data_IF_935642905358
#
_entry.id   IF_935642905358
#
_cell.length_a   1.000
_cell.length_b   1.000
_cell.length_c   1.000
_cell.angle_alpha   90.00
_cell.angle_beta   90.00
_cell.angle_gamma   90.00
#
_symmetry.space_group_name_H-M   'P 1'
#
loop_
_entity.id
_entity.type
_entity.pdbx_description
1 polymer ?
#
# COMPACT_ATOMS: atom_id res chain seq x y z
N UNK A 1 -67.79 -37.08 52.11
CA UNK A 1 -67.21 -36.55 51.14
C UNK A 1 -65.88 -37.04 50.31
N UNK A 2 -65.57 -37.54 49.18
CA UNK A 2 -64.35 -38.51 48.38
C UNK A 2 -64.49 -36.83 47.41
N UNK A 3 -63.33 -36.08 47.22
CA UNK A 3 -62.56 -35.50 46.53
C UNK A 3 -60.80 -36.24 46.56
N UNK A 4 -60.69 -37.09 46.11
CA UNK A 4 -59.04 -37.57 45.66
C UNK A 4 -59.42 -38.53 44.15
N UNK A 5 -58.74 -37.88 43.41
CA UNK A 5 -58.45 -38.80 42.03
C UNK A 5 -58.27 -37.90 40.69
N UNK A 6 -57.26 -36.71 40.90
CA UNK A 6 -56.72 -36.59 39.78
C UNK A 6 -55.36 -35.88 39.59
N UNK A 7 -54.69 -36.41 40.54
CA UNK A 7 -52.92 -35.99 40.25
C UNK A 7 -52.14 -36.30 39.17
N UNK A 8 -52.47 -37.45 38.85
CA UNK A 8 -51.14 -38.19 38.19
C UNK A 8 -51.79 -37.26 36.46
N UNK A 9 -52.41 -37.13 35.87
CA UNK A 9 -52.61 -36.60 34.53
C UNK A 9 -51.60 -34.78 34.91
N UNK A 10 -52.14 -34.15 35.87
CA UNK A 10 -51.56 -32.67 35.72
C UNK A 10 -50.06 -33.25 35.69
N UNK A 11 -49.35 -34.05 36.30
CA UNK A 11 -48.19 -34.22 35.97
C UNK A 11 -47.13 -34.76 35.14
N UNK A 12 -48.02 -35.64 34.18
CA UNK A 12 -47.72 -35.86 32.92
C UNK A 12 -47.43 -34.60 31.73
N UNK A 13 -48.53 -33.79 32.12
CA UNK A 13 -48.67 -32.54 31.67
C UNK A 13 -47.63 -31.15 31.93
N UNK A 14 -46.75 -31.25 33.07
CA UNK A 14 -46.46 -30.82 34.13
C UNK A 14 -44.99 -31.12 32.97
N UNK A 15 -45.00 -32.56 33.12
CA UNK A 15 -43.71 -32.86 32.64
C UNK A 15 -43.58 -33.02 31.11
N UNK A 16 -44.32 -33.04 30.53
CA UNK A 16 -43.87 -32.79 28.91
C UNK A 16 -44.42 -31.12 28.91
N UNK A 17 -44.38 -30.34 29.41
CA UNK A 17 -44.56 -29.29 29.74
C UNK A 17 -42.73 -28.38 29.35
N UNK A 18 -42.00 -29.52 30.72
CA UNK A 18 -40.89 -29.16 31.32
C UNK A 18 -39.59 -29.37 30.14
N UNK A 19 -40.28 -30.88 29.75
CA UNK A 19 -39.42 -31.34 28.79
C UNK A 19 -39.10 -30.48 27.34
N UNK A 20 -40.27 -29.38 26.91
CA UNK A 20 -40.46 -28.69 26.11
C UNK A 20 -40.02 -27.62 25.85
N UNK A 21 -39.70 -26.86 27.05
CA UNK A 21 -39.14 -25.38 27.53
C UNK A 21 -37.92 -25.93 27.48
N UNK A 22 -37.27 -27.59 28.09
CA UNK A 22 -36.30 -27.88 27.77
C UNK A 22 -35.16 -27.48 26.43
N UNK A 23 -36.12 -28.26 25.67
CA UNK A 23 -35.90 -28.24 24.51
C UNK A 23 -35.64 -27.17 23.58
N UNK A 24 -36.37 -26.02 23.42
CA UNK A 24 -36.74 -24.95 22.89
C UNK A 24 -35.64 -24.10 23.50
N UNK A 25 -35.10 -24.33 24.65
CA UNK A 25 -33.92 -23.16 25.65
C UNK A 25 -32.48 -24.26 25.18
N UNK A 26 -32.21 -25.33 24.72
CA UNK A 26 -31.21 -26.40 24.31
C UNK A 26 -31.48 -25.50 23.22
N UNK A 27 -32.47 -25.49 22.04
CA UNK A 27 -32.14 -24.99 20.78
C UNK A 27 -31.84 -23.44 20.44
N UNK A 28 -31.87 -22.84 21.42
CA UNK A 28 -31.77 -21.42 21.37
C UNK A 28 -29.96 -21.10 21.59
N UNK A 29 -29.91 -21.76 22.18
CA UNK A 29 -28.58 -22.11 23.15
C UNK A 29 -27.28 -22.62 21.93
N UNK A 30 -27.90 -23.69 21.54
CA UNK A 30 -27.03 -24.59 20.20
C UNK A 30 -26.97 -23.64 18.68
N UNK A 31 -28.15 -22.78 18.19
CA UNK A 31 -28.76 -21.94 17.37
C UNK A 31 -27.37 -20.37 17.64
N UNK A 32 -27.68 -20.49 18.80
CA UNK A 32 -26.87 -19.08 19.47
C UNK A 32 -25.05 -19.28 19.26
N UNK A 33 -24.68 -20.57 19.72
CA UNK A 33 -23.03 -21.09 19.82
C UNK A 33 -22.85 -21.16 18.58
N UNK A 34 -23.61 -21.66 17.22
CA UNK A 34 -23.00 -22.45 16.24
C UNK A 34 -23.18 -20.82 15.51
N UNK A 35 -24.42 -19.92 15.63
CA UNK A 35 -24.54 -18.87 14.33
C UNK A 35 -22.71 -17.68 14.80
N UNK A 36 -22.59 -17.70 16.44
CA UNK A 36 -22.15 -16.55 16.85
C UNK A 36 -20.58 -17.47 16.64
N UNK A 37 -20.00 -18.60 16.87
CA UNK A 37 -18.99 -19.06 16.24
C UNK A 37 -18.39 -18.82 14.84
N UNK A 38 -19.44 -19.42 14.01
CA UNK A 38 -19.15 -18.77 12.80
C UNK A 38 -18.88 -17.62 12.14
N UNK A 39 -19.99 -16.58 12.98
CA UNK A 39 -19.39 -15.13 12.83
C UNK A 39 -18.02 -14.62 13.29
N UNK A 40 -18.00 -14.74 14.58
CA UNK A 40 -16.44 -14.15 15.09
C UNK A 40 -15.12 -14.73 14.30
N UNK A 41 -15.60 -16.33 13.78
CA UNK A 41 -14.01 -16.89 12.80
C UNK A 41 -13.98 -16.24 11.81
N UNK A 42 -15.38 -15.84 11.20
CA UNK A 42 -15.38 -14.65 10.03
C UNK A 42 -14.40 -13.77 9.67
N UNK A 43 -14.77 -13.07 10.94
CA UNK A 43 -14.15 -11.72 11.15
C UNK A 43 -12.52 -12.15 11.08
N UNK A 44 -12.66 -12.94 12.15
CA UNK A 44 -10.42 -13.55 12.29
C UNK A 44 -10.22 -13.45 10.68
N UNK A 45 -10.50 -13.99 10.00
CA UNK A 45 -10.43 -14.59 8.06
C UNK A 45 -10.38 -13.59 7.45
N UNK A 46 -10.91 -12.31 7.77
CA UNK A 46 -11.22 -10.98 6.87
C UNK A 46 -10.12 -10.23 7.54
N UNK A 47 -10.02 -10.15 8.75
CA UNK A 47 -9.04 -9.31 9.26
C UNK A 47 -7.19 -9.76 9.27
N UNK A 48 -6.99 -10.87 8.84
CA UNK A 48 -5.82 -11.99 8.28
C UNK A 48 -5.86 -11.12 6.69
N UNK A 49 -7.16 -11.30 5.80
CA UNK A 49 -6.72 -10.75 4.43
C UNK A 49 -5.96 -9.37 4.84
N UNK A 50 -6.68 -8.56 5.58
CA UNK A 50 -6.67 -7.11 5.27
C UNK A 50 -5.18 -6.89 5.73
N UNK A 51 -4.86 -7.56 6.64
CA UNK A 51 -3.59 -7.49 7.32
C UNK A 51 -1.91 -7.91 6.22
N UNK A 52 -2.39 -9.26 5.58
CA UNK A 52 -1.68 -9.49 4.61
C UNK A 52 -1.59 -8.41 3.75
N UNK A 53 -2.80 -7.98 3.24
CA UNK A 53 -2.58 -7.06 2.48
C UNK A 53 -1.95 -5.77 2.51
N UNK A 54 -2.12 -4.99 3.68
CA UNK A 54 -1.22 -4.13 4.40
C UNK A 54 0.05 -4.37 4.35
N UNK A 55 0.78 -5.16 4.85
CA UNK A 55 1.78 -6.06 5.49
C UNK A 55 2.27 -6.09 3.69
N UNK A 56 1.94 -6.67 2.76
CA UNK A 56 2.29 -7.05 1.66
C UNK A 56 2.85 -5.40 0.91
N UNK A 57 1.69 -4.53 0.77
CA UNK A 57 2.55 -3.12 0.31
C UNK A 57 3.01 -2.86 1.26
N UNK A 58 3.35 -2.97 2.35
CA UNK A 58 4.53 -2.19 2.93
C UNK A 58 6.09 -2.99 3.22
N UNK A 59 6.18 -4.08 2.34
CA UNK A 59 6.76 -4.98 2.42
C UNK A 59 7.33 -4.54 1.03
N UNK A 60 6.62 -4.03 -0.18
CA UNK A 60 7.04 -3.70 -1.23
C UNK A 60 7.30 -2.32 -1.25
N UNK A 61 7.00 -1.59 -0.48
CA UNK A 61 7.25 -0.18 -0.20
C UNK A 61 8.80 -0.19 0.50
N UNK A 62 8.84 -0.77 1.31
CA UNK A 62 10.41 -0.55 2.12
C UNK A 62 11.39 -1.39 1.10
N UNK A 63 10.85 -2.51 0.15
CA UNK A 63 11.78 -2.43 -0.60
C UNK A 63 12.23 -2.06 -1.86
N UNK A 64 11.75 -1.10 -1.99
CA UNK A 64 11.80 -0.10 -3.18
C UNK A 64 12.46 0.48 -2.76
N UNK A 65 12.35 1.69 -1.25
CA UNK A 65 13.15 2.76 -0.30
C UNK A 65 14.78 1.79 -0.48
N UNK A 66 14.77 0.83 -0.01
CA UNK A 66 16.08 0.31 -0.36
C UNK A 66 16.67 -0.47 -1.27
N UNK A 67 15.92 -0.52 -2.70
CA UNK A 67 16.19 -0.45 -4.05
C UNK A 67 16.78 0.75 -4.44
N UNK A 68 16.20 1.82 -4.34
CA UNK A 68 16.41 3.58 -4.47
C UNK A 68 17.15 3.68 -3.84
N UNK A 69 17.83 3.73 -2.70
CA UNK A 69 18.94 4.15 -2.17
C UNK A 69 20.40 3.70 -2.57
N UNK A 70 20.60 2.48 -3.11
CA UNK A 70 21.75 2.14 -3.89
C UNK A 70 21.80 2.34 -5.20
N UNK A 71 20.55 1.69 -5.57
CA UNK A 71 19.66 0.89 -7.62
C UNK A 71 20.80 -0.15 -7.65
N UNK A 72 21.49 -0.79 -6.41
CA UNK A 72 22.53 -1.87 -7.06
C UNK A 72 21.60 -2.93 -6.54
N UNK A 73 20.73 -3.54 -5.62
CA UNK A 73 20.23 -4.98 -5.28
C UNK A 73 18.42 -5.15 -5.75
N UNK A 74 18.90 -5.72 -6.93
CA UNK A 74 17.30 -6.07 -7.83
C UNK A 74 16.80 -7.53 -7.13
N UNK A 75 17.40 -7.81 -5.93
CA UNK A 75 16.82 -9.25 -5.49
C UNK A 75 16.39 -8.80 -3.70
N UNK A 76 16.51 -7.72 -3.55
CA UNK A 76 16.27 -7.20 -2.37
C UNK A 76 14.39 -7.14 -2.48
N UNK A 77 13.73 -7.16 -3.20
CA UNK A 77 12.17 -7.51 -2.91
C UNK A 77 11.52 -8.66 -2.99
N UNK A 78 12.73 -9.92 -3.89
CA UNK A 78 12.43 -11.11 -3.70
C UNK A 78 12.54 -11.61 -2.36
N UNK A 79 14.24 -11.22 -1.85
CA UNK A 79 14.48 -11.30 -0.32
C UNK A 79 13.39 -11.25 0.78
N UNK A 80 13.01 -9.77 0.50
CA UNK A 80 11.86 -9.42 1.79
C UNK A 80 10.73 -10.10 1.73
N UNK A 81 9.97 -10.62 0.33
CA UNK A 81 8.78 -10.97 0.30
C UNK A 81 9.31 -12.64 0.63
N UNK A 82 9.84 -13.45 0.62
CA UNK A 82 10.49 -14.35 1.04
C UNK A 82 10.18 -14.84 2.30
N UNK A 83 11.01 -13.86 3.18
CA UNK A 83 10.96 -13.57 4.40
C UNK A 83 9.63 -13.14 4.89
N UNK A 84 9.06 -12.81 4.25
CA UNK A 84 7.63 -11.76 4.73
C UNK A 84 6.57 -13.60 4.41
N UNK A 85 6.42 -14.02 3.73
CA UNK A 85 5.99 -15.33 3.43
C UNK A 85 6.43 -16.52 4.72
N UNK A 86 7.64 -16.45 4.99
CA UNK A 86 8.00 -17.34 6.08
C UNK A 86 7.15 -17.06 7.59
N UNK A 87 7.68 -15.42 7.82
CA UNK A 87 6.99 -14.72 8.99
C UNK A 87 5.80 -14.81 9.53
N UNK A 88 4.67 -14.93 8.35
CA UNK A 88 3.57 -14.70 7.72
C UNK A 88 3.20 -16.16 8.33
N UNK A 89 3.66 -16.93 8.16
CA UNK A 89 3.45 -18.37 8.26
C UNK A 89 3.37 -18.97 9.46
N UNK A 90 4.35 -18.25 9.94
CA UNK A 90 4.79 -18.68 11.68
C UNK A 90 3.83 -17.87 12.55
N UNK A 91 3.31 -16.70 11.95
CA UNK A 91 2.14 -16.22 12.98
C UNK A 91 1.12 -16.53 12.86
N UNK A 92 0.42 -17.19 11.69
CA UNK A 92 -0.26 -18.07 11.82
C UNK A 92 -0.95 -19.41 11.45
N UNK A 93 -0.37 -20.30 12.46
CA UNK A 93 0.08 -21.77 12.04
C UNK A 93 -1.01 -22.64 12.51
N UNK A 94 -2.20 -22.09 13.25
CA UNK A 94 -3.75 -22.96 13.33
C UNK A 94 -4.47 -22.53 12.11
N UNK A 95 -4.01 -21.22 11.21
CA UNK A 95 -5.35 -21.29 10.51
C UNK A 95 -4.80 -21.83 9.19
N UNK A 96 -3.69 -22.66 8.94
CA UNK A 96 -3.05 -23.39 7.58
C UNK A 96 -3.22 -22.40 6.88
N UNK A 97 -2.65 -21.23 6.36
CA UNK A 97 -2.67 -20.13 5.93
C UNK A 97 -1.22 -20.35 5.22
N UNK A 98 -0.95 -20.12 3.67
CA UNK A 98 -0.34 -20.38 2.99
C UNK A 98 -0.10 -18.87 1.98
N UNK A 99 0.75 -17.66 2.12
CA UNK A 99 1.24 -16.93 1.32
C UNK A 99 2.91 -17.19 0.28
N UNK A 100 1.78 -17.18 -1.20
CA UNK A 100 2.73 -17.45 -1.74
C UNK A 100 3.10 -16.24 -3.01
N UNK A 101 4.10 -16.14 -3.36
CA UNK A 101 4.39 -14.21 -4.10
C UNK A 101 4.70 -14.83 -5.78
N UNK A 102 4.23 -14.74 -6.37
CA UNK A 102 4.63 -14.49 -7.66
C UNK A 102 4.69 -13.27 -8.62
N UNK A 103 5.56 -13.55 -10.32
CA UNK A 103 5.55 -11.82 -10.75
C UNK A 103 6.01 -10.44 -9.82
N UNK A 104 7.01 -10.91 -8.75
CA UNK A 104 7.57 -9.83 -8.44
C UNK A 104 8.73 -8.77 -9.18
N UNK A 105 8.75 -7.69 -9.62
CA UNK A 105 9.62 -6.88 -10.24
C UNK A 105 9.88 -5.62 -9.42
N UNK A 106 10.99 -4.86 -9.52
CA UNK A 106 11.83 -3.57 -9.37
C UNK A 106 12.70 -3.22 -10.27
N UNK A 107 13.02 -1.92 -10.43
CA UNK A 107 13.30 -1.20 -10.72
C UNK A 107 12.98 0.41 -11.16
N UNK A 108 13.66 1.14 -11.62
CA UNK A 108 13.79 2.03 -12.55
C UNK A 108 13.58 2.31 -13.95
N UNK A 109 12.89 3.51 -13.94
CA UNK A 109 13.07 3.83 -16.10
C UNK A 109 12.36 4.92 -16.01
N UNK A 110 12.05 5.45 -17.38
CA UNK A 110 11.54 6.06 -17.63
C UNK A 110 10.56 6.14 -18.89
N UNK A 111 9.44 7.05 -18.70
CA UNK A 111 8.30 6.70 -19.92
C UNK A 111 7.82 8.01 -20.54
N UNK A 112 6.95 8.49 -21.85
CA UNK A 112 6.85 9.48 -21.86
C UNK A 112 5.32 9.89 -21.38
N UNK A 113 5.39 11.02 -20.62
CA UNK A 113 4.06 11.73 -20.39
C UNK A 113 2.38 11.70 -21.15
N UNK A 114 2.86 12.13 -22.45
CA UNK A 114 1.54 12.26 -23.46
C UNK A 114 2.56 11.65 -24.20
N UNK A 115 2.13 10.91 -25.50
CA UNK A 115 2.83 10.76 -26.61
C UNK A 115 2.81 12.27 -27.80
N UNK A 116 2.05 13.40 -27.39
CA UNK A 116 2.04 14.75 -27.72
C UNK A 116 3.17 15.53 -27.70
N UNK A 117 3.90 15.10 -25.82
CA UNK A 117 4.53 15.99 -25.07
C UNK A 117 5.81 15.51 -25.51
N UNK A 118 6.88 16.37 -25.20
CA UNK A 118 8.30 16.19 -25.12
C UNK A 118 8.90 15.90 -23.47
N UNK A 119 7.58 15.46 -22.85
CA UNK A 119 7.92 15.58 -21.41
C UNK A 119 8.28 14.06 -21.35
N UNK A 120 9.37 13.68 -20.40
CA UNK A 120 9.69 12.59 -20.23
C UNK A 120 9.25 12.28 -18.07
N UNK A 121 8.54 11.02 -17.70
CA UNK A 121 8.90 10.68 -16.53
C UNK A 121 9.88 10.11 -16.50
N UNK A 122 10.35 10.27 -15.41
CA UNK A 122 11.59 8.78 -14.52
C UNK A 122 9.89 8.70 -13.75
N UNK A 123 11.00 7.45 -13.11
CA UNK A 123 10.17 6.59 -12.01
C UNK A 123 11.04 5.39 -11.47
N UNK A 124 10.42 5.27 -10.71
CA UNK A 124 10.79 4.18 -9.44
C UNK A 124 9.80 3.15 -9.41
N UNK A 125 9.91 1.91 -9.46
CA UNK A 125 8.64 0.87 -9.17
C UNK A 125 9.07 0.01 -8.78
N UNK A 126 7.98 -0.98 -8.12
CA UNK A 126 8.20 -2.53 -7.77
C UNK A 126 6.38 -2.86 -7.36
N UNK A 127 6.59 -4.43 -7.46
CA UNK A 127 5.09 -4.92 -7.82
C UNK A 127 5.53 -5.82 -7.43
N UNK A 128 4.91 -7.10 -7.12
CA UNK A 128 4.10 -8.41 -6.68
C UNK A 128 2.75 -8.63 -7.16
N UNK A 129 2.70 -9.89 -6.93
CA UNK A 129 1.46 -10.81 -7.54
C UNK A 129 1.71 -11.85 -5.32
N UNK A 130 0.30 -11.39 -5.13
CA UNK A 130 0.34 -12.73 -4.33
C UNK A 130 -1.11 -13.19 -3.96
N UNK A 131 -0.67 -14.44 -3.35
CA UNK A 131 -1.74 -15.47 -3.37
C UNK A 131 -1.95 -16.02 -2.08
N UNK A 132 -3.08 -15.92 -1.30
CA UNK A 132 -3.36 -16.71 -0.31
C UNK A 132 -4.54 -17.57 -0.17
N UNK A 133 -3.86 -18.98 0.36
CA UNK A 133 -4.74 -19.67 -0.12
C UNK A 133 -5.12 -20.00 2.12
N UNK A 134 -5.87 -20.11 2.48
CA UNK A 134 -6.52 -20.31 4.03
C UNK A 134 -7.57 -21.88 4.26
N UNK A 135 -6.49 -23.02 4.46
CA UNK A 135 -7.40 -24.29 4.01
C UNK A 135 -8.50 -24.61 5.68
N UNK A 136 -8.32 -23.88 6.72
CA UNK A 136 -8.88 -23.84 7.46
C UNK A 136 -10.76 -23.16 7.55
N UNK A 137 -10.41 -22.38 6.50
CA UNK A 137 -11.43 -21.53 5.44
C UNK A 137 -12.37 -22.46 4.30
N UNK A 138 -11.32 -23.11 3.95
CA UNK A 138 -11.30 -23.65 2.04
C UNK A 138 -10.88 -22.27 1.53
N UNK A 139 -10.43 -21.10 1.80
CA UNK A 139 -10.41 -20.40 0.44
C UNK A 139 -9.29 -20.39 0.11
N UNK A 140 -9.33 -20.87 -1.31
CA UNK A 140 -7.95 -21.21 -1.85
C UNK A 140 -8.06 -19.75 -3.11
N UNK A 141 -6.59 -19.55 -3.84
CA UNK A 141 -6.45 -18.67 -4.63
C UNK A 141 -6.90 -17.27 -4.61
N UNK A 142 -7.22 -17.08 -2.93
CA UNK A 142 -7.28 -15.14 -2.78
C UNK A 142 -6.10 -14.87 -3.88
N UNK A 143 -6.28 -13.67 -4.87
CA UNK A 143 -4.91 -13.00 -5.63
C UNK A 143 -5.50 -11.41 -5.66
N UNK A 144 -4.03 -10.92 -5.18
CA UNK A 144 -4.13 -9.26 -4.92
C UNK A 144 -2.50 -8.47 -5.71
N UNK A 145 -2.21 -8.06 -5.82
CA UNK A 145 -1.21 -6.87 -6.63
C UNK A 145 -0.66 -5.95 -5.49
N UNK A 146 0.46 -6.19 -4.98
CA UNK A 146 1.11 -5.27 -4.22
C UNK A 146 1.97 -4.12 -4.99
N UNK A 147 1.84 -3.15 -5.10
CA UNK A 147 2.53 -1.71 -6.11
C UNK A 147 3.00 -0.79 -5.02
N UNK A 148 4.67 -0.45 -5.56
CA UNK A 148 4.72 0.94 -4.92
C UNK A 148 5.04 1.55 -6.42
N UNK A 149 5.19 2.74 -6.35
CA UNK A 149 5.22 3.75 -7.16
C UNK A 149 5.85 5.39 -7.03
N UNK A 150 6.54 5.93 -7.55
CA UNK A 150 7.26 7.73 -7.40
C UNK A 150 7.40 7.80 -8.71
N UNK A 151 6.75 8.85 -9.40
CA UNK A 151 7.14 9.14 -10.49
C UNK A 151 7.72 10.90 -9.89
N UNK A 152 8.40 11.41 -11.50
CA UNK A 152 9.18 12.91 -11.73
C UNK A 152 8.99 12.95 -12.61
N UNK A 153 8.41 13.98 -13.21
CA UNK A 153 8.59 14.70 -14.06
C UNK A 153 9.07 15.96 -13.71
N UNK A 154 10.54 16.24 -14.54
CA UNK A 154 11.07 17.45 -14.47
C UNK A 154 11.64 18.15 -15.69
N UNK A 155 11.32 20.03 -15.48
CA UNK A 155 11.99 20.65 -16.85
C UNK A 155 12.84 21.68 -15.72
N UNK A 156 13.45 22.37 -16.54
CA UNK A 156 14.72 23.19 -16.19
C UNK A 156 14.56 24.05 -16.94
N UNK A 157 14.85 25.40 -16.73
CA UNK A 157 14.87 26.55 -17.46
C UNK A 157 15.83 27.54 -16.55
N UNK A 158 16.75 28.38 -17.26
CA UNK A 158 17.01 29.50 -17.05
C UNK A 158 16.78 30.76 -16.93
N UNK A 159 16.40 31.26 -15.96
CA UNK A 159 16.03 32.69 -16.02
C UNK A 159 17.14 33.58 -15.60
N UNK A 160 18.17 34.64 -16.41
CA UNK A 160 19.21 35.48 -16.45
C UNK A 160 20.36 34.20 -15.84
N UNK A 161 20.74 34.14 -14.68
CA UNK A 161 21.84 33.49 -13.85
C UNK A 161 21.25 32.34 -13.20
N UNK A 162 20.18 32.34 -12.93
CA UNK A 162 19.37 31.41 -11.87
C UNK A 162 18.98 30.40 -12.35
N UNK A 163 18.87 29.16 -12.00
CA UNK A 163 18.24 28.07 -12.23
C UNK A 163 16.66 27.52 -11.91
N UNK A 164 15.90 27.58 -12.77
CA UNK A 164 14.04 27.77 -12.63
C UNK A 164 14.33 25.80 -12.77
N UNK A 165 13.75 25.12 -11.39
CA UNK A 165 13.34 23.94 -12.09
C UNK A 165 11.78 23.68 -11.65
N UNK A 166 11.09 23.48 -12.60
CA UNK A 166 9.75 22.81 -11.97
C UNK A 166 9.59 21.29 -12.12
N UNK A 167 9.31 20.66 -11.18
CA UNK A 167 9.21 19.26 -10.76
C UNK A 167 7.56 18.77 -10.60
N UNK A 168 7.03 18.24 -11.18
CA UNK A 168 5.79 17.51 -10.44
C UNK A 168 6.27 15.97 -10.23
N UNK A 169 5.59 15.48 -8.90
CA UNK A 169 5.99 14.58 -8.44
C UNK A 169 4.29 13.44 -8.14
N UNK A 170 4.65 12.21 -8.51
CA UNK A 170 3.26 11.44 -8.59
C UNK A 170 3.48 10.06 -7.80
N UNK A 171 2.90 9.64 -7.28
CA UNK A 171 2.52 8.09 -6.31
C UNK A 171 1.90 7.41 -7.26
N UNK A 172 1.28 6.42 -6.79
CA UNK A 172 0.09 5.04 -7.62
C UNK A 172 -1.19 5.51 -7.69
N UNK A 173 -1.54 5.35 -8.69
CA UNK A 173 -2.81 6.27 -9.32
C UNK A 173 -2.61 7.43 -9.86
N UNK A 174 -1.48 8.00 -10.27
CA UNK A 174 -1.64 9.14 -10.94
C UNK A 174 -1.84 10.54 -9.43
N UNK A 175 -1.46 10.00 -8.44
CA UNK A 175 -2.19 11.15 -6.90
C UNK A 175 -0.75 11.79 -6.83
N UNK A 176 -0.83 12.99 -6.65
CA UNK A 176 0.19 14.08 -6.65
C UNK A 176 0.53 13.72 -4.94
N UNK A 177 2.11 14.47 -5.12
CA UNK A 177 2.60 13.63 -3.51
C UNK A 177 3.00 15.51 -2.98
N UNK A 178 2.12 15.53 -2.21
CA UNK A 178 2.04 17.37 -1.74
C UNK A 178 2.55 17.85 -0.56
N UNK A 179 3.48 16.61 0.24
CA UNK A 179 4.29 16.92 1.90
C UNK A 179 5.62 16.99 1.39
N UNK A 180 6.15 17.32 0.06
CA UNK A 180 7.48 17.62 0.11
C UNK A 180 8.09 18.77 0.28
N UNK A 181 9.47 18.91 1.09
CA UNK A 181 9.94 19.87 1.50
C UNK A 181 11.49 19.72 1.22
N UNK A 182 12.51 20.62 1.32
CA UNK A 182 13.74 21.16 0.93
C UNK A 182 14.59 20.08 1.10
N UNK A 183 14.33 19.28 2.08
CA UNK A 183 14.97 17.67 2.18
C UNK A 183 14.50 16.53 1.55
N UNK A 184 13.72 17.29 1.01
CA UNK A 184 13.19 16.15 -0.07
C UNK A 184 13.55 16.49 -1.46
N UNK A 185 14.54 17.28 -1.59
CA UNK A 185 15.30 17.05 -2.86
C UNK A 185 16.58 17.43 -2.88
N UNK A 186 17.36 16.92 -3.59
CA UNK A 186 18.67 17.26 -4.24
C UNK A 186 19.08 17.15 -5.34
N UNK A 187 20.34 18.12 -5.60
CA UNK A 187 20.34 18.43 -6.91
C UNK A 187 21.97 18.43 -7.10
N UNK A 188 22.40 17.35 -8.19
CA UNK A 188 23.67 16.90 -8.49
C UNK A 188 24.08 16.04 -7.30
N UNK A 189 23.55 15.62 -6.87
CA UNK A 189 23.86 14.67 -5.50
C UNK A 189 24.38 15.59 -3.85
N UNK A 190 23.68 17.38 -4.27
CA UNK A 190 23.92 18.17 -3.70
C UNK A 190 22.62 18.44 -2.61
N UNK A 191 22.57 18.43 -1.24
CA UNK A 191 21.21 18.55 -0.54
C UNK A 191 20.51 19.75 -0.91
N UNK A 192 19.09 20.17 -1.57
CA UNK A 192 18.73 21.52 -1.67
C UNK A 192 18.40 22.35 -0.41
N UNK A 193 18.68 21.75 1.21
CA UNK A 193 19.04 22.78 2.63
C UNK A 193 20.19 23.17 2.62
N UNK A 194 21.53 22.80 1.94
CA UNK A 194 22.31 22.99 1.97
C UNK A 194 22.81 24.22 0.80
N UNK A 195 22.04 24.41 -0.01
CA UNK A 195 22.06 25.10 -1.64
C UNK A 195 21.03 26.83 -0.88
N UNK A 196 22.09 28.30 -1.53
CA UNK A 196 20.99 28.69 -1.63
C UNK A 196 19.56 28.88 -2.47
N UNK A 197 18.56 28.51 -1.90
CA UNK A 197 17.35 28.20 -3.00
C UNK A 197 16.05 28.76 -2.21
N UNK A 198 15.10 28.65 -3.31
CA UNK A 198 14.02 28.77 -2.54
C UNK A 198 13.15 27.50 -3.54
N UNK A 199 11.91 26.84 -2.02
CA UNK A 199 11.12 25.97 -2.87
C UNK A 199 10.08 26.73 -2.56
N UNK A 200 8.93 26.63 -3.28
CA UNK A 200 7.40 27.19 -3.27
C UNK A 200 6.64 25.63 -4.12
N UNK A 201 5.58 25.99 -4.23
CA UNK A 201 4.67 24.85 -4.43
C UNK A 201 3.18 25.66 -5.26
N UNK A 202 2.99 25.12 -6.30
CA UNK A 202 1.75 25.99 -7.05
C UNK A 202 0.72 24.39 -7.70
N UNK A 203 -0.42 24.96 -8.01
CA UNK A 203 -1.35 24.18 -8.59
C UNK A 203 -1.24 24.06 -10.24
N UNK A 204 -0.94 23.03 -10.88
CA UNK A 204 -0.78 23.47 -12.60
C UNK A 204 -1.65 22.18 -12.89
N UNK A 205 -2.60 23.07 -14.12
CA UNK A 205 -3.12 21.93 -15.10
C UNK A 205 -2.39 21.57 -16.00
N UNK A 206 -2.00 20.24 -16.24
CA UNK A 206 -1.24 19.79 -17.43
C UNK A 206 -2.26 19.88 -18.96
N UNK A 207 -1.56 19.69 -20.09
CA UNK A 207 -2.11 19.65 -21.44
C UNK A 207 -3.28 19.04 -21.27
N UNK A 208 -3.50 17.65 -20.68
CA UNK A 208 -4.38 16.24 -20.30
C UNK A 208 -5.33 17.21 -19.47
N UNK A 209 -5.76 18.55 -18.98
CA UNK A 209 -6.49 19.10 -17.89
C UNK A 209 -6.29 17.78 -16.31
N UNK A 210 -5.35 17.33 -16.37
CA UNK A 210 -4.90 16.89 -14.98
C UNK A 210 -4.09 17.92 -14.19
N UNK A 211 -4.85 18.42 -12.77
CA UNK A 211 -4.46 19.06 -11.61
C UNK A 211 -3.17 18.31 -11.04
N UNK A 212 -1.92 18.82 -10.95
CA UNK A 212 -0.82 18.40 -11.02
C UNK A 212 -0.42 19.50 -9.50
N UNK A 213 0.30 18.89 -8.18
CA UNK A 213 1.22 19.78 -8.12
C UNK A 213 2.54 19.94 -8.22
N UNK A 214 3.18 21.08 -8.76
CA UNK A 214 4.12 21.70 -9.05
C UNK A 214 4.84 22.10 -8.21
N UNK A 215 6.07 21.46 -7.92
CA UNK A 215 7.31 22.32 -6.81
C UNK A 215 8.27 23.14 -8.32
N UNK A 216 8.09 24.43 -7.78
CA UNK A 216 9.15 25.21 -8.01
C UNK A 216 9.91 25.85 -7.28
N UNK A 217 11.83 24.86 -7.98
CA UNK A 217 13.02 25.18 -7.27
C UNK A 217 13.61 26.18 -7.74
N UNK A 218 14.31 27.07 -6.87
CA UNK A 218 14.97 28.46 -7.86
C UNK A 218 16.37 28.21 -7.17
N UNK A 219 17.43 28.36 -7.71
CA UNK A 219 19.13 28.32 -7.59
C UNK A 219 19.56 29.96 -8.07
N UNK A 220 20.23 30.19 -6.79
CA UNK A 220 20.37 31.57 -7.57
C UNK A 220 22.44 31.77 -7.97
N UNK A 221 22.38 31.98 -8.52
CA UNK A 221 23.75 32.06 -9.46
C UNK A 221 24.60 30.59 -9.73
N UNK A 222 23.48 30.07 -10.87
CA UNK A 222 23.79 28.51 -10.67
C UNK A 222 25.31 28.60 -12.12
N UNK A 223 26.02 28.17 -12.32
CA UNK A 223 27.51 28.24 -12.59
C UNK A 223 26.91 27.55 -14.31
N UNK A 224 25.72 28.16 -15.42
CA UNK A 224 26.10 28.27 -16.31
C UNK A 224 25.00 26.84 -16.99
N UNK A 225 24.90 26.79 -18.20
CA UNK A 225 24.06 25.15 -18.46
C UNK A 225 24.91 24.44 -18.59
N UNK A 226 23.96 23.05 -17.70
CA UNK A 226 24.58 22.13 -17.68
C UNK A 226 23.12 20.52 -17.46
N UNK A 227 23.77 19.57 -17.26
CA UNK A 227 22.81 18.32 -17.23
C UNK A 227 21.89 19.17 -15.49
N UNK A 228 21.15 19.14 -15.25
CA UNK A 228 20.52 18.99 -14.01
C UNK A 228 20.27 17.65 -13.30
N UNK A 229 20.58 17.13 -12.41
CA UNK A 229 20.25 15.65 -12.12
C UNK A 229 19.43 16.35 -10.77
N UNK A 230 18.18 15.81 -10.75
CA UNK A 230 17.14 16.26 -9.40
C UNK A 230 16.91 14.90 -8.76
N UNK A 231 17.29 14.36 -7.39
CA UNK A 231 16.93 13.13 -7.01
C UNK A 231 15.54 13.71 -5.76
N UNK A 232 13.93 12.94 -5.66
CA UNK A 232 13.06 13.16 -5.23
C UNK A 232 13.12 12.21 -4.09
N UNK A 233 12.93 12.49 -2.91
CA UNK A 233 12.57 11.17 -2.08
C UNK A 233 11.12 11.55 -1.01
N UNK A 234 10.49 10.56 -0.84
CA UNK A 234 9.26 10.83 -0.63
C UNK A 234 8.95 10.41 0.79
N UNK A 235 7.68 10.38 1.44
CA UNK A 235 7.76 10.09 2.86
C UNK A 235 7.72 8.63 2.90
N UNK A 236 8.11 7.88 2.08
CA UNK A 236 8.29 6.61 2.40
C UNK A 236 9.62 6.14 2.13
N UNK A 237 11.01 7.03 1.99
CA UNK A 237 11.90 6.83 1.60
C UNK A 237 12.33 6.69 0.50
N UNK A 238 11.29 6.36 -0.74
CA UNK A 238 11.68 5.88 -2.02
C UNK A 238 11.68 7.25 -3.08
N UNK A 239 12.87 6.90 -3.52
CA UNK A 239 14.00 7.83 -4.56
C UNK A 239 13.73 7.46 -5.95
N UNK A 240 13.09 8.59 -6.43
CA UNK A 240 13.22 8.74 -7.86
C UNK A 240 14.29 9.98 -8.22
N UNK A 241 14.98 9.72 -9.52
CA UNK A 241 16.48 10.87 -9.92
C UNK A 241 15.98 10.76 -11.29
N UNK A 242 15.59 12.20 -11.41
CA UNK A 242 15.35 12.63 -12.76
C UNK A 242 16.32 13.52 -13.46
N UNK A 243 16.60 13.92 -15.24
CA UNK A 243 17.36 14.52 -15.21
C UNK A 243 16.93 15.29 -16.03
N UNK A 244 17.36 16.65 -16.68
CA UNK A 244 16.87 17.58 -17.57
C UNK A 244 18.24 17.94 -17.96
N UNK A 245 18.28 18.40 -19.45
CA UNK A 245 19.28 19.14 -20.18
C UNK A 245 18.85 20.77 -20.35
N UNK A 246 19.26 21.64 -19.26
CA UNK A 246 18.82 23.02 -19.49
C UNK A 246 19.34 23.55 -20.80
N UNK A 247 18.62 23.68 -21.72
CA UNK A 247 19.05 25.02 -23.13
C UNK A 247 18.78 26.45 -23.11
#
# INVERSE_FOLDING_TARGET
>A
MKIVRHKKGQFIVLAALTVAIMIVSIGIIMYGTVTYFKHERWQEYLMIIDNVELGSQRVVEISLANYTSTFNDRQVLNKSLNQWQTNFTKAYPGFGVALTCSDATIGNGTRPVTSQTNNIMYFSSANATLNIDMTSVGLTGYKFVASAFLGAILNATYDSNDLVIFIAVEKEDSTPVANLNKNSFSINNESLADINSTLTHFYGIDDDDVLRIIYRIVILNYPGPSNVLVAVVDTRDIKVIANSTVT
#
